data_IF_233214079839
#
_entry.id   IF_233214079839
#
_cell.length_a   1.000
_cell.length_b   1.000
_cell.length_c   1.000
_cell.angle_alpha   90.00
_cell.angle_beta   90.00
_cell.angle_gamma   90.00
#
_symmetry.space_group_name_H-M   'P 1'
#
loop_
_entity.id
_entity.type
_entity.pdbx_description
1 polymer ?
#
# COMPACT_ATOMS: atom_id res chain seq x y z
N UNK A 1 0.76 -14.49 -14.77
CA UNK A 1 -0.06 -13.30 -15.68
C UNK A 1 -0.50 -14.02 -16.56
N UNK A 2 -1.40 -15.00 -16.55
CA UNK A 2 -2.64 -15.43 -16.63
C UNK A 2 -3.30 -14.87 -16.26
N UNK A 3 -3.42 -14.34 -14.83
CA UNK A 3 -5.03 -14.09 -14.22
C UNK A 3 -4.93 -12.69 -14.39
N UNK A 4 -4.09 -11.73 -14.79
CA UNK A 4 -4.72 -10.33 -15.48
C UNK A 4 -5.21 -10.36 -16.50
N UNK A 5 -5.02 -11.51 -17.34
CA UNK A 5 -5.52 -11.37 -18.86
C UNK A 5 -6.84 -11.59 -18.54
N UNK A 6 -7.12 -12.31 -17.45
CA UNK A 6 -8.55 -13.31 -17.13
C UNK A 6 -9.44 -11.98 -16.49
N UNK A 7 -9.00 -10.93 -15.27
CA UNK A 7 -9.33 -10.17 -15.06
C UNK A 7 -9.27 -8.66 -15.77
N UNK A 8 -8.38 -8.67 -16.89
CA UNK A 8 -8.59 -7.77 -18.09
C UNK A 8 -9.85 -8.01 -19.06
N UNK A 9 -10.21 -9.36 -18.81
CA UNK A 9 -11.29 -9.71 -20.14
C UNK A 9 -12.70 -9.42 -19.50
N UNK A 10 -12.65 -9.48 -18.16
CA UNK A 10 -13.51 -9.88 -17.76
C UNK A 10 -13.70 -8.14 -17.25
N UNK A 11 -12.75 -7.06 -17.07
CA UNK A 11 -13.64 -6.00 -16.98
C UNK A 11 -13.80 -5.00 -17.71
N UNK A 12 -13.18 -5.51 -19.45
CA UNK A 12 -13.87 -4.93 -20.66
C UNK A 12 -15.52 -5.61 -20.67
N UNK A 13 -15.57 -7.03 -20.67
CA UNK A 13 -16.91 -7.53 -20.95
C UNK A 13 -17.90 -6.81 -19.48
N UNK A 14 -17.78 -6.38 -18.66
CA UNK A 14 -18.26 -5.31 -17.58
C UNK A 14 -18.66 -4.22 -18.31
N UNK A 15 -17.40 -3.37 -19.02
CA UNK A 15 -17.87 -2.23 -19.29
C UNK A 15 -18.64 -1.55 -20.49
N UNK A 16 -18.68 -2.96 -21.49
CA UNK A 16 -19.31 -3.12 -22.31
C UNK A 16 -20.81 -3.22 -22.53
N UNK A 17 -21.02 -4.24 -21.07
CA UNK A 17 -22.68 -4.51 -20.50
C UNK A 17 -23.19 -3.05 -20.08
N UNK A 18 -22.20 -2.50 -19.29
CA UNK A 18 -22.55 -0.93 -18.87
C UNK A 18 -22.73 0.02 -20.01
N UNK A 19 -21.75 0.35 -20.72
CA UNK A 19 -22.14 0.68 -21.70
C UNK A 19 -23.26 0.77 -22.73
N UNK A 20 -23.83 -0.77 -22.91
CA UNK A 20 -25.23 -0.73 -23.33
C UNK A 20 -25.87 -0.77 -22.61
N UNK A 21 -26.35 -0.36 -21.47
CA UNK A 21 -27.21 -0.12 -20.56
C UNK A 21 -27.17 1.11 -20.29
N UNK A 22 -26.67 2.03 -20.73
CA UNK A 22 -26.27 3.67 -20.74
C UNK A 22 -27.12 4.18 -21.67
N UNK A 23 -26.97 3.19 -22.87
CA UNK A 23 -27.46 4.20 -24.28
C UNK A 23 -28.72 3.09 -24.40
N UNK A 24 -29.29 1.98 -23.94
CA UNK A 24 -30.45 1.44 -23.97
C UNK A 24 -31.61 2.80 -22.72
N UNK A 25 -30.90 2.91 -21.98
CA UNK A 25 -31.53 4.08 -20.64
C UNK A 25 -31.73 5.20 -21.27
N UNK A 26 -30.70 6.16 -22.09
CA UNK A 26 -30.38 7.49 -22.97
C UNK A 26 -31.57 7.04 -24.56
N UNK A 27 -31.71 5.57 -24.62
CA UNK A 27 -32.76 5.40 -26.35
C UNK A 27 -34.41 5.22 -25.51
N UNK A 28 -34.13 4.84 -23.90
CA UNK A 28 -35.52 5.02 -23.63
C UNK A 28 -36.02 6.10 -23.01
N UNK A 29 -35.42 7.20 -23.08
CA UNK A 29 -35.01 8.44 -22.66
C UNK A 29 -36.14 9.38 -24.04
N UNK A 30 -35.89 9.20 -25.03
CA UNK A 30 -36.53 10.01 -25.95
C UNK A 30 -38.01 9.36 -26.36
N UNK A 31 -38.24 7.95 -26.32
CA UNK A 31 -39.17 7.13 -27.02
C UNK A 31 -40.65 7.32 -26.05
N UNK A 32 -40.65 8.45 -24.57
CA UNK A 32 -41.82 8.11 -24.18
C UNK A 32 -42.52 9.69 -24.67
N UNK A 33 -41.71 10.76 -25.03
CA UNK A 33 -42.30 12.11 -24.91
C UNK A 33 -42.50 12.16 -26.61
N UNK A 34 -42.72 11.43 -27.42
CA UNK A 34 -43.06 11.41 -29.11
C UNK A 34 -43.87 10.09 -29.65
N UNK A 35 -44.55 9.80 -29.46
CA UNK A 35 -45.94 9.28 -30.30
C UNK A 35 -47.32 9.03 -29.62
N UNK A 36 -48.59 10.18 -29.01
CA UNK A 36 -49.48 9.48 -29.42
C UNK A 36 -50.05 10.34 -30.41
N UNK A 37 -50.89 9.70 -31.30
CA UNK A 37 -52.16 10.06 -32.34
C UNK A 37 -52.90 10.16 -31.45
N UNK A 38 -53.35 11.53 -31.42
CA UNK A 38 -54.84 11.71 -30.41
C UNK A 38 -56.41 10.98 -31.04
N UNK A 39 -56.91 10.01 -30.04
CA UNK A 39 -58.48 10.16 -30.26
C UNK A 39 -58.71 11.51 -29.33
N UNK A 40 -59.90 12.07 -30.55
CA UNK A 40 -61.03 12.62 -29.21
C UNK A 40 -61.64 11.90 -28.03
N UNK A 41 -60.99 12.40 -27.06
CA UNK A 41 -61.87 12.00 -25.87
C UNK A 41 -62.33 13.27 -24.97
N UNK A 42 -63.72 12.74 -23.85
CA UNK A 42 -63.26 14.15 -22.92
C UNK A 42 -62.69 14.06 -22.29
N UNK A 43 -62.58 15.75 -21.94
CA UNK A 43 -62.38 16.13 -20.63
C UNK A 43 -61.39 15.22 -19.15
N UNK A 44 -60.22 14.99 -19.84
CA UNK A 44 -59.34 14.80 -18.79
C UNK A 44 -59.52 15.02 -17.39
N UNK A 45 -60.30 14.45 -16.27
CA UNK A 45 -59.54 15.03 -15.38
C UNK A 45 -58.45 15.36 -14.60
N UNK A 46 -58.55 16.74 -14.47
CA UNK A 46 -57.37 16.95 -13.95
C UNK A 46 -56.57 16.65 -13.67
N UNK A 47 -55.41 15.50 -13.24
CA UNK A 47 -54.55 15.24 -12.32
C UNK A 47 -54.74 15.63 -11.13
N UNK A 48 -54.90 14.75 -9.87
CA UNK A 48 -55.43 15.57 -8.95
C UNK A 48 -54.29 16.11 -8.71
N UNK A 49 -54.63 17.29 -8.34
CA UNK A 49 -53.78 18.57 -7.91
C UNK A 49 -52.90 18.02 -6.36
N UNK A 50 -51.65 17.74 -6.38
CA UNK A 50 -50.79 16.78 -5.56
C UNK A 50 -51.47 17.73 -3.63
N UNK A 51 -51.83 16.94 -3.12
CA UNK A 51 -52.33 17.34 -2.04
C UNK A 51 -51.53 18.43 -1.43
N UNK A 52 -51.47 19.93 -0.59
CA UNK A 52 -50.45 20.73 -0.75
C UNK A 52 -49.39 20.35 0.55
N UNK A 53 -50.31 19.24 1.41
CA UNK A 53 -50.18 19.13 2.25
C UNK A 53 -48.80 17.98 2.50
N UNK A 54 -49.11 17.05 1.08
CA UNK A 54 -48.42 15.53 0.87
C UNK A 54 -47.33 16.38 0.09
N UNK A 55 -47.52 17.86 -0.36
CA UNK A 55 -46.65 18.23 -1.52
C UNK A 55 -45.13 18.34 -0.30
N UNK A 56 -45.77 19.54 0.69
CA UNK A 56 -45.01 19.64 2.22
C UNK A 56 -44.00 18.81 2.99
N UNK A 57 -44.32 17.54 3.43
CA UNK A 57 -44.34 16.89 3.79
C UNK A 57 -43.08 15.84 3.08
N UNK A 58 -43.39 15.79 1.73
CA UNK A 58 -42.56 15.45 1.31
C UNK A 58 -40.91 16.26 0.45
N UNK A 59 -41.31 17.59 0.55
CA UNK A 59 -40.24 18.63 1.05
C UNK A 59 -39.60 18.59 2.01
N UNK A 60 -40.48 18.15 3.26
CA UNK A 60 -39.30 18.60 4.89
C UNK A 60 -38.53 17.32 4.80
N UNK A 61 -39.28 15.95 4.28
CA UNK A 61 -38.36 14.50 3.75
C UNK A 61 -37.11 14.69 3.37
N UNK A 62 -37.35 15.50 1.96
CA UNK A 62 -36.22 15.89 1.21
C UNK A 62 -35.03 16.60 1.70
N UNK A 63 -35.75 17.56 2.43
CA UNK A 63 -34.73 18.31 3.27
C UNK A 63 -33.62 17.30 4.04
N UNK A 64 -34.69 16.97 4.90
CA UNK A 64 -33.89 15.95 6.08
C UNK A 64 -33.25 14.95 5.26
N UNK A 65 -33.15 13.92 4.49
CA UNK A 65 -32.67 13.37 3.86
C UNK A 65 -31.46 13.92 2.73
N UNK A 66 -31.65 15.30 2.41
CA UNK A 66 -30.07 15.90 1.99
C UNK A 66 -29.30 16.33 3.55
N UNK A 67 -29.51 16.61 4.26
CA UNK A 67 -28.69 16.96 5.48
C UNK A 67 -28.48 15.84 6.07
N UNK A 68 -28.90 14.53 6.02
CA UNK A 68 -28.30 13.77 6.31
C UNK A 68 -27.35 13.08 5.67
N UNK A 69 -27.46 13.24 4.19
CA UNK A 69 -26.44 13.10 3.22
C UNK A 69 -25.32 14.03 3.71
N UNK A 70 -25.50 15.07 3.49
CA UNK A 70 -24.40 15.89 4.25
C UNK A 70 -23.34 15.65 4.78
N UNK A 71 -24.05 15.12 6.12
CA UNK A 71 -23.56 14.65 6.99
C UNK A 71 -22.57 13.36 7.30
N UNK A 72 -23.21 12.75 5.70
CA UNK A 72 -22.53 11.50 5.46
C UNK A 72 -20.97 11.42 4.70
N UNK A 73 -21.25 12.75 3.64
CA UNK A 73 -20.20 13.17 3.01
C UNK A 73 -19.34 13.55 3.89
N UNK A 74 -19.44 14.51 4.73
CA UNK A 74 -18.17 14.54 5.83
C UNK A 74 -17.33 13.93 6.12
N UNK A 75 -18.58 12.89 7.05
CA UNK A 75 -18.12 11.75 7.69
C UNK A 75 -16.82 11.23 6.60
N UNK A 76 -17.63 10.79 5.47
CA UNK A 76 -16.53 10.15 4.46
C UNK A 76 -15.37 10.73 3.92
N UNK A 77 -15.69 11.90 3.92
CA UNK A 77 -14.46 12.79 3.82
C UNK A 77 -13.53 12.80 4.88
N UNK A 78 -13.69 12.93 6.12
CA UNK A 78 -12.90 12.23 7.05
C UNK A 78 -12.09 11.52 7.50
N UNK A 79 -13.37 10.54 7.09
CA UNK A 79 -12.87 9.05 6.68
C UNK A 79 -11.55 8.71 6.27
N UNK A 80 -11.77 9.18 4.82
CA UNK A 80 -10.78 9.06 3.65
C UNK A 80 -9.60 9.59 3.80
N UNK A 81 -9.38 11.11 4.79
CA UNK A 81 -8.40 12.21 4.84
C UNK A 81 -7.81 11.26 6.19
N UNK A 82 -8.09 10.76 7.32
CA UNK A 82 -7.58 9.56 7.71
C UNK A 82 -6.82 8.91 7.53
N UNK A 83 -7.60 7.70 7.16
CA UNK A 83 -7.11 6.65 5.76
C UNK A 83 -5.96 6.82 4.94
N UNK A 84 -6.21 7.81 4.36
CA UNK A 84 -4.88 8.74 3.71
C UNK A 84 -3.41 9.03 4.15
N UNK A 85 -4.00 9.25 5.65
CA UNK A 85 -2.78 9.89 6.42
C UNK A 85 -1.73 8.28 6.87
N UNK A 86 -2.86 7.63 7.19
CA UNK A 86 -2.74 6.46 7.83
C UNK A 86 -1.91 5.53 7.08
N UNK A 87 -2.49 5.72 5.54
CA UNK A 87 -1.61 4.79 4.24
C UNK A 87 -0.40 5.47 4.24
N UNK A 88 -0.32 6.60 3.85
CA UNK A 88 0.77 7.26 3.81
C UNK A 88 1.94 7.33 4.81
N UNK A 89 1.72 7.35 6.02
CA UNK A 89 2.38 6.69 7.36
C UNK A 89 3.05 5.51 7.41
N UNK A 90 2.32 4.13 6.60
CA UNK A 90 2.20 3.19 6.94
C UNK A 90 3.29 2.65 5.67
N UNK A 91 3.33 3.24 4.28
CA UNK A 91 4.04 3.11 3.49
C UNK A 91 5.30 4.49 3.88
N UNK A 92 5.70 5.32 4.20
CA UNK A 92 6.92 5.56 4.64
C UNK A 92 7.97 4.50 5.64
N UNK A 93 6.69 3.96 6.73
CA UNK A 93 7.36 2.82 7.64
C UNK A 93 8.15 1.95 7.07
N UNK A 94 6.76 1.45 5.89
CA UNK A 94 7.72 0.12 5.10
C UNK A 94 8.84 0.54 3.51
N UNK A 95 8.82 1.42 3.78
CA UNK A 95 10.00 1.92 2.98
C UNK A 95 11.51 2.00 3.50
N UNK A 96 11.43 2.96 4.65
CA UNK A 96 12.20 2.93 5.29
C UNK A 96 12.72 1.05 6.39
N UNK A 97 11.94 0.82 6.87
CA UNK A 97 12.28 -1.04 6.70
C UNK A 97 12.65 -1.44 5.70
N UNK A 98 12.73 -1.48 4.21
CA UNK A 98 13.19 -1.85 3.39
C UNK A 98 14.46 -1.51 2.96
N UNK A 99 14.83 0.04 3.39
CA UNK A 99 16.22 0.30 3.07
C UNK A 99 17.33 -0.11 3.92
N UNK A 100 16.59 -0.29 5.41
CA UNK A 100 17.60 -1.10 6.28
C UNK A 100 17.91 -2.42 6.24
N UNK A 101 17.19 -3.13 5.51
CA UNK A 101 17.01 -4.42 5.39
C UNK A 101 17.85 -4.59 4.01
N UNK A 102 17.78 -3.74 3.12
CA UNK A 102 18.82 -3.67 2.32
C UNK A 102 20.15 -3.44 2.10
N UNK A 103 20.14 -2.69 3.36
CA UNK A 103 21.82 -1.95 4.00
C UNK A 103 22.07 -3.32 4.40
N UNK A 104 21.55 -4.00 5.39
CA UNK A 104 22.12 -4.79 6.16
C UNK A 104 22.73 -6.53 4.76
N UNK A 105 21.61 -6.58 3.98
CA UNK A 105 21.75 -7.50 2.55
C UNK A 105 22.94 -7.13 1.82
N UNK A 106 23.22 -6.19 1.82
CA UNK A 106 24.43 -5.29 1.24
C UNK A 106 25.71 -5.68 2.34
N UNK A 107 26.03 -5.66 3.22
CA UNK A 107 27.26 -5.89 4.49
C UNK A 107 27.36 -7.36 4.70
N UNK A 108 26.18 -7.86 4.77
CA UNK A 108 26.05 -9.85 4.53
C UNK A 108 26.80 -10.40 3.48
N UNK A 109 26.46 -9.37 2.09
CA UNK A 109 26.88 -10.07 1.07
C UNK A 109 28.13 -10.03 0.90
N UNK A 110 29.09 -8.70 1.23
CA UNK A 110 30.42 -7.90 1.67
C UNK A 110 31.36 -9.06 2.72
N UNK A 111 30.36 -9.16 3.64
CA UNK A 111 31.15 -10.40 4.22
C UNK A 111 31.41 -11.63 3.67
N UNK A 112 30.38 -12.57 3.31
CA UNK A 112 30.35 -13.18 2.28
C UNK A 112 31.22 -13.04 1.14
N UNK A 113 31.73 -12.50 0.52
CA UNK A 113 32.73 -11.98 -0.40
C UNK A 113 34.27 -12.22 0.42
N UNK A 114 34.71 -11.34 1.39
CA UNK A 114 35.97 -11.57 2.47
C UNK A 114 35.81 -12.55 2.89
N UNK A 115 34.94 -13.44 3.21
CA UNK A 115 35.47 -15.03 3.90
C UNK A 115 35.77 -15.75 2.72
N UNK A 116 35.19 -15.65 1.85
CA UNK A 116 35.73 -16.63 0.10
C UNK A 116 37.37 -16.24 -0.01
N UNK A 117 37.42 -14.78 0.02
CA UNK A 117 38.54 -14.30 -0.52
C UNK A 117 39.45 -14.88 0.66
N UNK A 118 39.05 -14.81 2.00
CA UNK A 118 40.07 -15.09 2.52
C UNK A 118 40.33 -16.58 2.77
N UNK A 119 39.27 -17.57 2.60
CA UNK A 119 39.26 -19.02 2.15
C UNK A 119 40.72 -19.60 0.67
N UNK A 120 39.91 -18.71 0.06
CA UNK A 120 40.76 -18.43 -1.07
C UNK A 120 42.52 -18.13 -0.96
N UNK A 121 42.96 -17.24 -0.03
CA UNK A 121 44.46 -17.30 0.10
C UNK A 121 44.99 -17.86 1.13
N UNK A 122 44.15 -18.70 2.40
CA UNK A 122 44.39 -19.64 2.74
C UNK A 122 44.82 -21.12 1.77
N UNK A 123 43.92 -21.19 0.75
CA UNK A 123 44.55 -22.22 0.37
C UNK A 123 45.75 -22.40 -0.66
N UNK A 124 45.96 -20.77 -0.96
CA UNK A 124 47.27 -20.29 -1.83
C UNK A 124 48.20 -20.65 -0.97
N UNK A 125 48.44 -19.84 0.54
CA UNK A 125 48.84 -20.78 1.65
C UNK A 125 49.57 -21.79 1.28
N UNK A 126 48.53 -22.22 1.58
CA UNK A 126 48.59 -23.85 1.97
C UNK A 126 49.53 -25.17 0.78
N UNK A 127 48.68 -24.76 -0.31
CA UNK A 127 49.69 -24.88 -1.78
C UNK A 127 51.13 -24.97 -2.48
N UNK A 128 51.79 -23.46 -1.36
CA UNK A 128 52.76 -22.46 -1.74
C UNK A 128 53.69 -23.67 -0.58
N UNK A 129 53.28 -23.74 0.68
CA UNK A 129 54.11 -24.30 1.24
C UNK A 129 53.86 -25.90 1.32
N UNK A 130 53.17 -26.52 1.12
CA UNK A 130 53.08 -28.04 0.04
C UNK A 130 54.30 -28.34 -0.62
N UNK A 131 54.27 -27.09 -1.52
CA UNK A 131 55.34 -27.05 -2.45
C UNK A 131 56.75 -26.81 -2.14
N UNK A 132 57.04 -26.12 -0.82
CA UNK A 132 58.11 -25.78 -0.18
C UNK A 132 58.57 -24.88 -0.86
N UNK A 133 57.49 -23.72 -1.56
CA UNK A 133 57.83 -22.26 -1.57
C UNK A 133 57.26 -21.38 -1.02
N UNK A 134 58.28 -20.83 -0.32
CA UNK A 134 58.32 -19.56 0.43
C UNK A 134 57.81 -18.23 -0.64
N UNK A 135 56.44 -17.88 -0.59
CA UNK A 135 56.78 -16.63 -1.67
C UNK A 135 55.80 -15.78 -0.50
N UNK A 136 56.83 -14.43 -0.41
CA UNK A 136 56.26 -13.66 0.81
C UNK A 136 54.79 -12.51 0.00
N UNK A 137 54.43 -12.69 -1.09
CA UNK A 137 53.78 -12.10 -1.71
C UNK A 137 52.17 -12.73 -1.18
N UNK A 138 52.16 -14.28 -1.42
CA UNK A 138 50.76 -14.78 -0.56
C UNK A 138 50.70 -14.55 0.72
N UNK A 139 51.79 -14.23 1.70
CA UNK A 139 51.23 -14.16 2.89
C UNK A 139 50.76 -12.42 3.11
N UNK A 140 51.41 -11.66 2.84
CA UNK A 140 50.51 -10.29 2.26
C UNK A 140 49.20 -10.07 1.81
N UNK A 141 49.13 -11.03 1.16
CA UNK A 141 47.92 -11.53 0.27
C UNK A 141 46.70 -12.33 1.59
N UNK A 142 47.14 -12.94 2.51
CA UNK A 142 46.35 -13.33 3.09
C UNK A 142 46.38 -12.44 4.35
N UNK A 143 47.58 -11.81 4.97
CA UNK A 143 46.68 -10.63 5.89
C UNK A 143 45.78 -9.39 5.31
N UNK A 144 45.89 -9.22 3.98
CA UNK A 144 45.21 -7.90 3.78
C UNK A 144 44.06 -8.85 3.28
N UNK A 145 43.69 -9.95 3.03
CA UNK A 145 42.42 -10.86 3.33
C UNK A 145 41.85 -11.01 4.71
N UNK A 146 42.66 -11.19 5.82
CA UNK A 146 41.87 -11.51 6.71
C UNK A 146 41.62 -10.06 7.61
N UNK A 147 42.43 -8.99 6.92
CA UNK A 147 41.96 -7.45 7.69
C UNK A 147 40.61 -7.07 7.05
N UNK A 148 40.44 -7.34 5.58
CA UNK A 148 39.65 -7.39 5.21
C UNK A 148 38.29 -8.06 5.54
N UNK A 149 38.42 -9.16 5.99
CA UNK A 149 37.19 -10.15 6.72
C UNK A 149 36.97 -9.14 7.91
N UNK A 150 38.19 -9.55 8.58
CA UNK A 150 37.51 -8.59 10.09
C UNK A 150 36.89 -7.22 9.90
N UNK A 151 37.16 -6.59 9.12
CA UNK A 151 36.11 -5.35 8.85
C UNK A 151 35.31 -5.78 7.98
N UNK A 152 34.89 -6.67 7.33
CA UNK A 152 33.41 -6.84 6.65
C UNK A 152 32.89 -7.55 7.92
N UNK A 153 33.07 -8.07 9.13
CA UNK A 153 32.65 -8.53 10.40
C UNK A 153 32.30 -7.91 10.71
N UNK A 154 32.83 -6.74 11.14
CA UNK A 154 32.59 -5.78 12.60
C UNK A 154 31.77 -4.91 11.53
N UNK A 155 31.69 -4.55 9.91
CA UNK A 155 30.53 -3.57 9.50
C UNK A 155 28.93 -4.41 9.50
N UNK A 156 29.30 -5.77 9.43
CA UNK A 156 28.24 -6.43 8.97
C UNK A 156 27.63 -6.61 10.99
N UNK A 157 28.26 -6.85 11.78
CA UNK A 157 27.77 -6.64 13.26
C UNK A 157 27.26 -5.43 13.52
N UNK A 158 27.57 -3.94 12.69
CA UNK A 158 27.45 -3.08 12.99
C UNK A 158 26.07 -2.95 12.60
N UNK A 159 26.16 -3.02 11.55
CA UNK A 159 24.52 -2.76 10.34
C UNK A 159 23.15 -4.17 10.95
N UNK A 160 23.62 -4.78 11.59
CA UNK A 160 22.72 -6.01 12.21
C UNK A 160 22.05 -5.22 13.82
N UNK A 161 23.10 -4.27 14.70
CA UNK A 161 22.79 -3.67 15.62
C UNK A 161 21.94 -2.46 15.30
N UNK A 162 22.19 -1.88 14.46
CA UNK A 162 21.65 -0.82 13.71
C UNK A 162 20.29 -1.30 12.69
N UNK A 163 19.91 -2.06 12.63
CA UNK A 163 18.66 -3.00 12.50
C UNK A 163 18.22 -3.17 13.44
N UNK A 164 18.38 -3.88 14.16
CA UNK A 164 17.72 -4.33 15.08
C UNK A 164 17.60 -3.02 16.15
N UNK A 165 17.96 -1.94 16.55
CA UNK A 165 18.07 -0.73 16.71
C UNK A 165 16.86 -0.03 15.94
N UNK A 166 16.53 0.01 14.82
CA UNK A 166 15.88 0.44 13.96
C UNK A 166 14.16 -0.22 14.02
N UNK A 167 14.82 -1.77 13.87
CA UNK A 167 12.89 -2.21 14.54
C UNK A 167 12.72 -2.33 15.69
N UNK A 168 13.23 -2.17 17.14
CA UNK A 168 12.86 -1.65 18.25
C UNK A 168 12.10 -0.93 18.86
N UNK A 169 13.08 0.71 18.30
CA UNK A 169 12.42 2.05 18.61
C UNK A 169 11.42 2.13 18.88
N UNK A 170 10.68 1.80 17.51
CA UNK A 170 9.05 2.22 17.07
C UNK A 170 8.47 1.43 17.81
N UNK A 171 8.89 -0.05 18.08
CA UNK A 171 7.97 -0.74 19.42
C UNK A 171 8.20 -0.13 20.39
N UNK A 172 9.04 -0.04 21.04
CA UNK A 172 9.07 0.72 22.44
C UNK A 172 8.01 2.08 22.80
N UNK A 173 8.26 2.77 21.29
CA UNK A 173 7.41 4.28 21.32
C UNK A 173 5.90 3.84 21.49
N UNK A 174 5.46 3.03 20.49
CA UNK A 174 4.04 2.58 20.65
C UNK A 174 3.81 1.99 21.92
N UNK A 175 4.62 0.93 22.90
CA UNK A 175 4.23 0.81 23.76
C UNK A 175 4.31 1.96 24.84
N UNK A 176 5.46 2.94 24.90
CA UNK A 176 5.28 4.12 25.56
C UNK A 176 3.96 4.84 25.89
N UNK A 177 3.54 4.98 24.48
CA UNK A 177 2.41 5.97 24.01
C UNK A 177 1.17 5.36 24.42
N UNK A 178 1.03 3.93 24.61
CA UNK A 178 0.13 3.03 24.66
C UNK A 178 -0.54 2.87 26.04
N UNK A 179 0.53 3.07 27.14
CA UNK A 179 0.54 2.75 28.70
C UNK A 179 0.16 4.54 29.03
N UNK A 180 0.05 5.47 28.35
CA UNK A 180 -0.61 7.08 28.72
C UNK A 180 -2.21 6.75 28.53
N UNK A 181 -2.72 6.36 27.39
CA UNK A 181 -4.00 6.40 27.61
C UNK A 181 -4.73 5.50 27.94
N UNK A 182 -4.54 4.17 29.01
CA UNK A 182 -5.24 4.09 29.82
C UNK A 182 -5.92 4.23 31.30
N UNK A 183 -4.57 5.61 31.49
CA UNK A 183 -5.00 5.84 32.81
C UNK A 183 -5.50 7.17 32.64
N UNK A 184 -6.12 7.77 31.55
CA UNK A 184 -7.26 8.79 31.87
C UNK A 184 -8.66 8.61 31.52
N UNK A 185 -8.74 7.28 30.96
CA UNK A 185 -10.51 7.08 30.63
C UNK A 185 -10.98 6.30 32.17
N UNK A 186 -10.12 6.14 33.38
CA UNK A 186 -10.77 5.82 34.86
C UNK A 186 -11.21 6.96 35.75
N UNK A 187 -10.80 8.13 35.47
CA UNK A 187 -11.31 9.38 35.97
C UNK A 187 -12.33 10.29 35.50
#
# INVERSE_FOLDING_TARGET
MSEIEEYERRLAMAFERISYSVERLSTRAPAAAAAVPAPSAPAAPAAPAADPAEVAALKSALDDERLANAQLEERVKAIRSKQDTQVSALETKVRGQKEVLARLEGELSRLRQATEALRASNLALREANEAGVGKPELINDGLRAELESLHAERAAERAEVETVLALMTPLLEDAAAGGTTDTEEMA
#
